data_IF_237053462576
#
_entry.id   IF_237053462576
#
_cell.length_a   1.000
_cell.length_b   1.000
_cell.length_c   1.000
_cell.angle_alpha   90.00
_cell.angle_beta   90.00
_cell.angle_gamma   90.00
#
_symmetry.space_group_name_H-M   'P 1'
#
loop_
_entity.id
_entity.type
_entity.pdbx_description
1 polymer ?
#
# COMPACT_ATOMS: atom_id res chain seq x y z
N UNK A 1 -7.17 -14.28 20.14
CA UNK A 1 -7.64 -13.12 20.88
C UNK A 1 -7.33 -11.85 19.93
N UNK A 2 -7.95 -10.82 19.18
CA UNK A 2 -7.23 -9.47 18.69
C UNK A 2 -6.30 -8.84 19.55
N UNK A 3 -5.45 -8.03 18.74
CA UNK A 3 -3.89 -7.59 19.36
C UNK A 3 -4.55 -6.54 19.72
N UNK A 4 -5.12 -5.98 20.99
CA UNK A 4 -5.43 -4.43 20.97
C UNK A 4 -4.40 -3.44 20.92
N UNK A 5 -2.95 -3.86 20.87
CA UNK A 5 -2.00 -2.85 20.92
C UNK A 5 -1.62 -2.58 19.71
N UNK A 6 -1.88 -3.58 18.40
CA UNK A 6 -1.52 -2.86 17.54
C UNK A 6 -2.74 -2.13 16.28
N UNK A 7 -2.26 -1.06 16.22
CA UNK A 7 -3.28 -0.49 14.92
C UNK A 7 -2.70 -0.44 13.57
N UNK A 8 -3.45 -1.01 12.49
CA UNK A 8 -2.84 -1.65 11.26
C UNK A 8 -3.83 -0.87 9.83
N UNK A 9 -3.60 -0.38 9.26
CA UNK A 9 -4.55 0.16 8.21
C UNK A 9 -3.48 -0.18 6.84
N UNK A 10 -4.17 -0.88 5.88
CA UNK A 10 -3.68 -0.68 4.35
C UNK A 10 -5.09 -0.19 3.58
N UNK A 11 -4.96 0.90 2.45
CA UNK A 11 -5.30 1.47 1.76
C UNK A 11 -4.56 1.29 0.39
N UNK A 12 -6.18 0.91 -0.73
CA UNK A 12 -5.81 0.73 -2.13
C UNK A 12 -6.46 1.47 -2.75
N UNK A 13 -5.84 2.38 -4.04
CA UNK A 13 -6.84 3.10 -4.13
C UNK A 13 -7.03 2.02 -5.71
N UNK A 14 -8.65 2.61 -6.41
CA UNK A 14 -8.67 2.63 -8.01
C UNK A 14 -7.60 2.53 -8.49
N UNK A 15 -7.45 1.29 -9.53
CA UNK A 15 -6.33 1.57 -10.75
C UNK A 15 -6.68 2.55 -12.08
N UNK A 16 -5.52 3.21 -12.23
CA UNK A 16 -5.85 3.84 -12.99
C UNK A 16 -5.16 2.92 -14.38
N UNK A 17 -5.87 2.81 -15.67
CA UNK A 17 -5.72 1.78 -16.54
C UNK A 17 -5.60 2.60 -17.69
N UNK A 18 -4.86 2.44 -18.29
CA UNK A 18 -4.92 2.61 -20.00
C UNK A 18 -4.52 1.10 -21.02
N UNK A 19 -5.15 1.29 -21.91
CA UNK A 19 -4.95 0.49 -23.34
C UNK A 19 -4.17 0.50 -23.85
N UNK A 20 -2.92 0.07 -24.02
CA UNK A 20 -1.97 0.52 -24.93
C UNK A 20 -2.27 -0.18 -26.79
N UNK A 21 -3.29 -1.58 -26.28
CA UNK A 21 -3.71 -1.96 -27.57
C UNK A 21 -4.95 -2.98 -27.07
N UNK A 22 -5.75 -3.50 -28.70
CA UNK A 22 -6.63 -4.34 -28.27
C UNK A 22 -6.40 -5.14 -26.79
N UNK A 23 -5.47 -6.13 -26.81
CA UNK A 23 -5.52 -6.82 -26.19
C UNK A 23 -4.36 -6.62 -25.09
N UNK A 24 -3.78 -5.25 -24.52
CA UNK A 24 -2.50 -5.04 -24.08
C UNK A 24 -3.36 -3.78 -22.87
N UNK A 25 -2.89 -4.00 -21.85
CA UNK A 25 -3.45 -2.45 -20.89
C UNK A 25 -2.47 -2.57 -19.97
N UNK A 26 -2.21 -1.24 -19.08
CA UNK A 26 -1.15 -1.59 -18.04
C UNK A 26 -2.47 -0.87 -16.40
N UNK A 27 -2.04 -1.16 -15.66
CA UNK A 27 -2.70 -0.72 -14.35
C UNK A 27 -1.74 -0.48 -13.19
N UNK A 28 -1.97 0.85 -13.12
CA UNK A 28 -0.99 1.93 -12.04
C UNK A 28 -1.96 2.04 -10.34
N UNK A 29 -1.50 1.19 -9.81
CA UNK A 29 -2.01 0.77 -8.09
C UNK A 29 -1.72 1.84 -7.32
N UNK A 30 -2.12 2.54 -6.41
CA UNK A 30 -1.58 3.26 -4.97
C UNK A 30 -1.72 2.44 -4.19
N UNK A 31 -0.94 2.24 -2.90
CA UNK A 31 -1.17 1.26 -1.80
C UNK A 31 -0.43 2.29 -0.52
N UNK A 32 -1.28 2.19 0.60
CA UNK A 32 -1.09 3.45 1.56
C UNK A 32 -1.23 2.07 3.46
N UNK A 33 0.26 2.50 3.52
CA UNK A 33 -0.01 1.21 4.74
C UNK A 33 0.76 1.92 6.13
N UNK A 34 -0.27 1.69 7.12
CA UNK A 34 0.22 2.52 8.73
C UNK A 34 -0.06 0.87 9.65
N UNK A 35 1.03 1.49 10.22
CA UNK A 35 1.57 0.13 11.47
C UNK A 35 1.56 0.55 12.60
N UNK A 36 1.10 0.88 13.59
CA UNK A 36 1.52 1.37 14.80
C UNK A 36 1.35 0.05 16.31
N UNK A 37 2.73 -0.08 16.79
CA UNK A 37 2.39 -1.07 18.11
C UNK A 37 2.73 -0.08 19.13
N UNK A 38 1.00 0.13 20.09
CA UNK A 38 0.93 1.19 21.13
C UNK A 38 1.83 0.47 22.26
N UNK A 39 2.07 -0.94 22.49
CA UNK A 39 3.15 -1.27 23.53
C UNK A 39 4.85 -0.60 23.42
N UNK A 40 5.29 -0.47 22.01
CA UNK A 40 6.49 0.05 22.37
C UNK A 40 6.42 1.27 21.25
N UNK A 41 5.43 2.19 21.21
CA UNK A 41 5.78 2.95 20.31
C UNK A 41 6.47 3.21 18.59
N UNK A 42 6.51 1.96 18.51
CA UNK A 42 6.78 1.84 17.07
C UNK A 42 5.75 2.20 15.98
N UNK A 43 6.03 2.80 15.36
CA UNK A 43 5.24 2.95 13.77
C UNK A 43 5.66 3.08 12.63
N UNK A 44 4.97 2.64 11.43
CA UNK A 44 5.53 2.34 10.21
C UNK A 44 4.57 3.18 9.48
N UNK A 45 5.10 3.79 8.48
CA UNK A 45 4.69 3.92 7.29
C UNK A 45 5.30 4.12 6.07
N UNK A 46 3.91 3.87 5.07
CA UNK A 46 4.64 3.21 3.86
C UNK A 46 3.54 3.32 2.37
N UNK A 47 4.38 4.04 1.58
CA UNK A 47 3.68 4.92 0.33
C UNK A 47 4.23 3.80 -0.85
N UNK A 48 3.55 3.16 -1.73
CA UNK A 48 3.88 2.06 -2.81
C UNK A 48 3.02 2.44 -3.89
N UNK A 49 3.53 1.84 -5.45
CA UNK A 49 2.63 1.94 -6.10
C UNK A 49 3.16 0.18 -7.05
N UNK A 50 2.33 -0.16 -7.63
CA UNK A 50 2.00 -1.23 -8.20
C UNK A 50 2.14 -0.92 -9.86
N UNK A 51 2.89 -1.16 -10.62
CA UNK A 51 2.52 -1.08 -12.08
C UNK A 51 2.75 -2.46 -12.50
N UNK A 52 1.13 -3.07 -13.17
CA UNK A 52 0.71 -3.93 -13.63
C UNK A 52 0.70 -4.33 -14.96
N UNK A 53 1.43 -4.83 -16.13
CA UNK A 53 0.60 -5.44 -17.38
C UNK A 53 -0.10 -6.25 -17.54
N UNK A 54 -1.18 -6.26 -18.08
CA UNK A 54 -2.15 -6.84 -18.73
C UNK A 54 -2.23 -7.31 -19.94
N UNK A 55 -2.57 -8.46 -20.27
CA UNK A 55 -2.76 -9.28 -21.82
C UNK A 55 -4.09 -10.34 -22.13
N UNK A 56 -4.66 -9.67 -23.26
CA UNK A 56 -5.71 -10.91 -23.20
C UNK A 56 -5.74 -11.44 -24.09
N UNK A 57 -5.83 -12.97 -23.67
CA UNK A 57 -5.55 -14.27 -24.80
C UNK A 57 -6.80 -14.82 -24.41
N UNK A 58 -7.51 -15.47 -25.69
CA UNK A 58 -8.53 -16.02 -25.81
C UNK A 58 -10.05 -15.77 -24.83
N UNK A 59 -9.78 -13.76 -25.30
CA UNK A 59 -10.72 -13.78 -24.90
C UNK A 59 -11.02 -13.39 -22.82
N UNK A 60 -9.75 -13.57 -22.28
CA UNK A 60 -9.86 -13.70 -20.88
C UNK A 60 -8.28 -12.56 -20.87
N UNK A 61 -8.59 -11.72 -19.85
CA UNK A 61 -7.00 -10.56 -19.54
C UNK A 61 -6.60 -11.39 -18.11
N UNK A 62 -5.56 -11.26 -18.20
CA UNK A 62 -4.39 -12.17 -17.54
C UNK A 62 -3.20 -11.30 -17.05
N UNK A 63 -2.87 -11.12 -16.20
CA UNK A 63 -1.69 -10.52 -15.19
C UNK A 63 -0.39 -11.28 -16.52
N UNK A 64 0.45 -10.03 -17.49
CA UNK A 64 0.77 -10.35 -17.99
C UNK A 64 2.82 -10.17 -17.24
N UNK A 65 2.49 -9.42 -16.54
CA UNK A 65 3.77 -8.59 -15.60
C UNK A 65 3.43 -7.67 -14.14
N UNK A 66 4.26 -8.07 -13.14
CA UNK A 66 3.52 -6.84 -11.96
C UNK A 66 4.80 -6.47 -11.85
N UNK A 67 4.95 -5.20 -11.30
CA UNK A 67 6.08 -4.22 -10.94
C UNK A 67 5.82 -3.43 -9.50
N UNK A 68 6.39 -3.34 -8.86
CA UNK A 68 6.58 -2.45 -7.51
C UNK A 68 7.51 -1.73 -7.30
N UNK A 69 6.98 -0.21 -6.69
CA UNK A 69 7.94 0.68 -6.38
C UNK A 69 7.74 1.22 -5.39
N UNK A 70 8.61 1.51 -4.15
CA UNK A 70 8.23 1.89 -3.01
C UNK A 70 8.64 3.32 -3.12
N UNK A 71 7.62 4.56 -3.51
CA UNK A 71 7.54 5.87 -2.98
C UNK A 71 8.68 6.10 -1.89
N UNK A 72 7.79 5.92 -0.43
CA UNK A 72 8.30 6.43 0.73
C UNK A 72 7.97 5.29 2.26
N UNK A 73 9.53 4.86 2.46
CA UNK A 73 8.94 4.18 3.57
C UNK A 73 9.58 5.06 4.97
N UNK A 74 8.82 5.52 5.84
CA UNK A 74 9.32 5.82 7.04
C UNK A 74 8.85 4.88 8.36
N UNK A 75 9.97 4.85 9.47
CA UNK A 75 9.65 4.58 10.72
C UNK A 75 9.95 5.71 11.85
N UNK A 76 9.37 5.60 13.08
CA UNK A 76 9.92 5.93 14.12
C UNK A 76 9.33 5.42 15.43
N UNK A 77 10.06 6.13 16.57
CA UNK A 77 9.38 5.47 17.46
C UNK A 77 8.98 7.05 18.15
N UNK A 78 7.39 6.95 18.48
CA UNK A 78 6.27 7.89 19.09
C UNK A 78 7.18 8.90 20.09
N UNK A 79 7.78 7.87 21.31
CA UNK A 79 7.96 8.24 22.64
C UNK A 79 9.33 9.67 21.82
N UNK A 80 10.12 9.28 21.14
CA UNK A 80 10.99 10.54 20.47
C UNK A 80 10.59 12.19 20.36
N UNK A 81 8.86 11.94 20.41
CA UNK A 81 7.92 12.60 19.38
C UNK A 81 7.44 13.37 20.51
N UNK A 82 7.90 14.77 21.47
CA UNK A 82 7.62 15.09 22.63
C UNK A 82 6.04 15.77 22.34
N UNK A 83 5.22 16.34 22.37
CA UNK A 83 3.71 16.66 22.64
C UNK A 83 3.16 15.79 21.51
N UNK A 84 3.29 14.48 21.18
CA UNK A 84 2.14 13.73 20.35
C UNK A 84 1.58 12.76 21.31
N UNK A 85 0.26 13.06 20.85
CA UNK A 85 -0.55 12.42 21.77
C UNK A 85 -1.61 11.16 20.77
N UNK A 86 -1.84 10.11 20.61
CA UNK A 86 -2.86 9.62 20.37
C UNK A 86 -4.30 9.41 20.78
N UNK A 87 -5.34 10.35 20.11
CA UNK A 87 -6.39 10.35 20.50
C UNK A 87 -7.87 9.73 20.56
N UNK A 88 -6.83 8.67 19.64
CA UNK A 88 -8.50 7.83 19.07
C UNK A 88 -7.58 6.60 18.95
N UNK A 89 -7.69 5.37 19.66
CA UNK A 89 -7.05 3.92 18.55
C UNK A 89 -6.60 3.15 19.97
#
# INVERSE_FOLDING_TARGET
AAQTHILGYWHVTMPEIEFSTRDEATGIWAMNHFFLDKHSQQQLEMFAYYEDGYRRTNGRWLIARTGYRRVMEQSFNRRELPGLELLVG
#
